data_IF_737147184089
#
_entry.id   IF_737147184089
#
_cell.length_a   1.000
_cell.length_b   1.000
_cell.length_c   1.000
_cell.angle_alpha   90.00
_cell.angle_beta   90.00
_cell.angle_gamma   90.00
#
_symmetry.space_group_name_H-M   'P 1'
#
loop_
_entity.id
_entity.type
_entity.pdbx_description
1 polymer ?
#
# COMPACT_ATOMS: atom_id res chain seq x y z
N UNK A 1 37.01 -47.53 15.17
CA UNK A 1 36.68 -49.19 15.47
C UNK A 1 35.59 -48.57 16.45
N UNK A 2 34.02 -49.20 15.15
CA UNK A 2 33.13 -50.22 15.00
C UNK A 2 33.40 -51.09 16.60
N UNK A 3 32.11 -52.10 16.77
CA UNK A 3 30.91 -52.05 16.24
C UNK A 3 29.83 -52.81 17.68
N UNK A 4 29.49 -52.69 17.90
CA UNK A 4 28.00 -53.81 17.33
C UNK A 4 27.42 -54.46 19.49
N UNK A 5 26.57 -54.12 19.45
CA UNK A 5 25.72 -55.35 20.11
C UNK A 5 24.68 -55.49 21.21
N UNK A 6 23.68 -55.55 21.70
CA UNK A 6 22.46 -56.33 21.17
C UNK A 6 21.50 -55.96 22.32
N UNK A 7 19.91 -55.63 21.79
CA UNK A 7 18.41 -56.80 21.94
C UNK A 7 17.46 -57.14 22.80
N UNK A 8 16.71 -57.28 22.39
CA UNK A 8 14.96 -57.82 23.25
C UNK A 8 14.46 -56.37 23.73
N UNK A 9 13.12 -56.27 23.51
CA UNK A 9 12.27 -57.10 22.90
C UNK A 9 10.16 -56.86 23.31
N UNK A 10 9.35 -56.85 22.55
CA UNK A 10 8.28 -57.15 22.21
C UNK A 10 7.37 -55.77 21.49
N UNK A 11 6.46 -56.45 20.47
CA UNK A 11 5.54 -55.90 19.90
C UNK A 11 3.79 -55.92 20.50
N UNK A 12 3.08 -55.12 20.09
CA UNK A 12 1.97 -55.25 19.76
C UNK A 12 1.59 -54.91 18.17
N UNK A 13 0.24 -55.24 18.09
CA UNK A 13 0.10 -54.88 16.33
C UNK A 13 -1.48 -54.01 16.44
N UNK A 14 -1.74 -53.84 15.36
CA UNK A 14 -2.97 -53.33 14.65
C UNK A 14 -2.83 -52.54 13.41
N UNK A 15 -3.00 -52.79 12.23
CA UNK A 15 -3.87 -53.65 11.51
C UNK A 15 -5.11 -52.08 11.12
N UNK A 16 -4.79 -51.80 9.59
CA UNK A 16 -5.09 -52.24 8.49
C UNK A 16 -7.06 -51.91 8.08
N UNK A 17 -7.25 -51.02 6.99
CA UNK A 17 -8.49 -50.49 6.31
C UNK A 17 -8.08 -49.47 5.54
N UNK A 18 -8.73 -50.05 4.26
CA UNK A 18 -8.55 -49.43 3.04
C UNK A 18 -9.88 -48.47 2.55
N UNK A 19 -10.13 -47.50 1.49
CA UNK A 19 -11.10 -46.68 1.48
C UNK A 19 -12.07 -47.86 -0.35
N UNK A 20 -13.16 -47.62 -0.44
CA UNK A 20 -13.39 -47.69 -1.40
C UNK A 20 -14.28 -46.91 -2.66
N UNK A 21 -14.69 -47.29 -3.77
CA UNK A 21 -14.88 -46.48 -4.89
C UNK A 21 -16.65 -46.63 -4.55
N UNK A 22 -17.75 -45.64 -5.61
CA UNK A 22 -18.79 -45.56 -6.09
C UNK A 22 -19.82 -46.77 -6.74
N UNK A 23 -20.71 -46.85 -5.51
CA UNK A 23 -21.66 -47.66 -6.30
C UNK A 23 -22.94 -47.13 -6.06
N UNK A 24 -23.53 -47.45 -7.12
CA UNK A 24 -25.49 -47.04 -7.81
C UNK A 24 -26.54 -46.84 -6.88
N UNK A 25 -27.15 -45.60 -6.96
CA UNK A 25 -28.43 -45.64 -7.09
C UNK A 25 -29.83 -46.46 -5.88
N UNK A 26 -30.19 -46.09 -5.41
CA UNK A 26 -31.90 -46.31 -4.80
C UNK A 26 -32.35 -45.14 -4.73
N UNK A 27 -33.26 -44.83 -4.96
CA UNK A 27 -34.28 -43.45 -4.33
C UNK A 27 -35.11 -44.26 -3.17
N UNK A 28 -35.77 -43.69 -1.97
CA UNK A 28 -37.28 -43.94 -2.05
C UNK A 28 -37.74 -42.27 -2.28
N UNK A 29 -38.87 -42.30 -2.39
CA UNK A 29 -39.70 -41.29 -2.73
C UNK A 29 -40.26 -41.51 -1.15
N UNK A 30 -40.65 -40.03 -0.89
CA UNK A 30 -41.70 -39.89 0.32
C UNK A 30 -41.43 -38.31 0.97
N UNK A 31 -42.18 -38.04 0.68
CA UNK A 31 -43.17 -36.88 1.48
C UNK A 31 -42.10 -35.53 2.18
N UNK A 32 -42.99 -34.19 1.51
CA UNK A 32 -42.11 -32.95 1.88
C UNK A 32 -42.18 -32.62 3.22
N UNK A 33 -41.55 -31.78 3.97
CA UNK A 33 -42.14 -30.66 4.30
C UNK A 33 -40.94 -29.44 4.39
N UNK A 34 -41.29 -28.41 4.03
CA UNK A 34 -40.06 -27.10 3.27
C UNK A 34 -39.26 -26.46 4.94
N UNK A 35 -38.15 -26.73 4.57
CA UNK A 35 -36.93 -25.84 4.97
C UNK A 35 -36.46 -25.55 4.30
N UNK A 36 -36.20 -24.44 4.13
CA UNK A 36 -35.63 -22.88 3.63
C UNK A 36 -34.13 -23.20 3.39
N UNK A 37 -33.12 -23.16 2.33
CA UNK A 37 -31.81 -23.74 2.65
C UNK A 37 -31.56 -22.34 3.46
N UNK A 38 -30.59 -22.28 4.70
CA UNK A 38 -30.19 -21.49 5.25
C UNK A 38 -29.05 -20.68 4.59
N UNK A 39 -29.69 -19.65 3.88
CA UNK A 39 -28.51 -18.60 3.39
C UNK A 39 -27.63 -17.99 4.40
N UNK A 40 -27.01 -18.80 4.41
CA UNK A 40 -24.84 -18.04 4.83
C UNK A 40 -24.94 -16.90 4.22
N UNK A 41 -25.85 -15.86 4.61
CA UNK A 41 -25.30 -14.54 4.39
C UNK A 41 -24.02 -14.17 5.42
N UNK A 42 -22.90 -14.39 4.20
CA UNK A 42 -21.76 -13.46 4.27
C UNK A 42 -22.48 -12.17 4.58
N UNK A 43 -22.49 -11.98 5.85
CA UNK A 43 -22.66 -10.24 6.21
C UNK A 43 -21.24 -9.93 6.11
N UNK A 44 -20.98 -9.62 5.03
CA UNK A 44 -20.24 -8.15 4.19
C UNK A 44 -20.08 -6.94 5.38
N UNK A 45 -19.63 -7.44 6.58
CA UNK A 45 -19.48 -6.15 6.97
C UNK A 45 -18.65 -5.16 6.26
N UNK A 46 -19.32 -3.52 6.57
CA UNK A 46 -18.77 -2.74 5.94
C UNK A 46 -17.30 -2.51 6.75
N UNK A 47 -15.99 -2.98 5.49
CA UNK A 47 -15.00 -2.58 5.67
C UNK A 47 -14.55 -1.63 6.34
N UNK A 48 -14.15 -1.47 7.77
CA UNK A 48 -13.70 -0.08 8.87
C UNK A 48 -13.03 0.80 7.86
N UNK A 49 -13.76 2.05 8.16
CA UNK A 49 -13.38 3.25 7.18
C UNK A 49 -11.81 3.49 7.03
N UNK A 50 -10.58 3.40 8.03
CA UNK A 50 -9.62 3.40 7.95
C UNK A 50 -8.86 1.99 7.30
N UNK A 51 -9.83 0.66 7.10
CA UNK A 51 -9.05 -0.30 6.26
C UNK A 51 -9.83 0.07 4.70
N UNK A 52 -10.62 0.67 4.48
CA UNK A 52 -11.09 1.30 2.84
C UNK A 52 -10.20 2.17 2.41
N UNK A 53 -9.83 3.18 3.63
CA UNK A 53 -9.08 3.96 3.54
C UNK A 53 -7.40 3.73 2.67
N UNK A 54 -7.03 2.69 3.31
CA UNK A 54 -5.39 1.87 2.76
C UNK A 54 -5.81 1.11 1.79
N UNK A 55 -6.91 0.15 1.21
CA UNK A 55 -7.01 0.02 0.30
C UNK A 55 -7.04 0.85 -1.13
N UNK A 56 -7.78 2.02 -0.48
CA UNK A 56 -7.60 3.14 -1.33
C UNK A 56 -6.37 3.87 -1.89
N UNK A 57 -5.38 4.32 -1.09
CA UNK A 57 -4.22 4.15 -1.06
C UNK A 57 -3.52 3.00 -1.80
N UNK A 58 -3.38 1.86 -1.57
CA UNK A 58 -2.83 1.07 -2.20
C UNK A 58 -2.97 1.25 -3.45
N UNK A 59 -4.48 0.81 -4.41
CA UNK A 59 -4.66 1.10 -5.47
C UNK A 59 -4.50 2.16 -6.23
N UNK A 60 -4.05 3.55 -5.20
CA UNK A 60 -3.52 4.62 -5.73
C UNK A 60 -2.36 4.09 -5.76
N UNK A 61 -1.20 4.04 -5.15
CA UNK A 61 0.69 3.43 -5.45
C UNK A 61 0.47 2.45 -6.59
N UNK A 62 -0.46 1.46 -6.48
CA UNK A 62 -0.29 -0.11 -7.74
C UNK A 62 -0.37 0.88 -8.76
N UNK A 63 -1.70 1.84 -8.82
CA UNK A 63 -1.70 2.11 -10.53
C UNK A 63 -0.66 3.32 -11.00
N UNK A 64 0.01 4.28 -9.96
CA UNK A 64 0.99 4.94 -10.49
C UNK A 64 2.06 4.68 -10.48
N UNK A 65 2.20 2.99 -10.24
CA UNK A 65 3.49 2.81 -10.09
C UNK A 65 3.46 2.27 -11.38
N UNK A 66 2.29 1.65 -11.54
CA UNK A 66 2.10 0.50 -13.35
C UNK A 66 2.83 2.24 -13.98
N UNK A 67 1.87 3.35 -13.88
CA UNK A 67 1.83 4.25 -15.18
C UNK A 67 3.33 4.64 -15.28
N UNK A 68 3.76 5.15 -14.32
CA UNK A 68 5.44 5.52 -13.87
C UNK A 68 6.27 4.63 -14.74
N UNK A 69 6.12 3.58 -14.96
CA UNK A 69 7.06 2.19 -15.04
C UNK A 69 6.79 2.26 -16.72
N UNK A 70 5.74 2.36 -17.36
CA UNK A 70 5.07 2.37 -18.49
C UNK A 70 5.48 3.42 -19.42
N UNK A 71 5.26 4.65 -18.82
CA UNK A 71 5.90 6.05 -19.53
C UNK A 71 7.10 6.32 -19.07
N UNK A 72 7.70 5.56 -18.29
CA UNK A 72 9.24 5.71 -18.21
C UNK A 72 10.13 4.96 -19.29
N UNK A 73 9.19 3.74 -19.34
CA UNK A 73 9.76 2.75 -20.51
C UNK A 73 9.81 3.47 -21.84
N UNK A 74 8.86 3.63 -22.21
CA UNK A 74 8.26 4.30 -23.83
C UNK A 74 8.98 5.54 -23.61
N UNK A 75 9.70 6.12 -22.58
CA UNK A 75 10.58 7.60 -22.80
C UNK A 75 11.76 7.29 -23.42
N UNK A 76 12.46 6.21 -22.76
CA UNK A 76 13.77 5.71 -23.22
C UNK A 76 14.80 6.38 -23.17
N UNK A 77 14.86 7.16 -21.59
CA UNK A 77 15.83 8.10 -21.47
C UNK A 77 15.96 8.48 -19.73
N UNK A 78 16.50 9.07 -19.10
CA UNK A 78 16.57 9.58 -17.77
C UNK A 78 15.24 10.35 -17.66
N UNK A 79 14.82 10.38 -16.42
CA UNK A 79 13.42 10.95 -15.76
C UNK A 79 14.44 12.10 -15.13
N UNK A 80 13.69 12.89 -15.57
CA UNK A 80 13.83 14.29 -14.91
C UNK A 80 12.59 15.34 -13.88
N UNK A 81 13.17 15.99 -13.00
CA UNK A 81 12.36 16.22 -11.28
C UNK A 81 10.79 16.65 -12.11
N UNK A 82 10.39 17.67 -13.38
CA UNK A 82 9.54 17.85 -13.66
C UNK A 82 8.79 16.77 -15.05
N UNK A 83 9.18 15.36 -14.83
CA UNK A 83 8.43 14.71 -15.96
C UNK A 83 6.77 14.23 -14.53
N UNK A 84 5.77 14.38 -14.99
CA UNK A 84 4.19 14.73 -14.38
C UNK A 84 3.95 13.10 -13.83
N UNK A 85 4.23 11.77 -14.54
CA UNK A 85 4.21 10.13 -13.91
C UNK A 85 4.77 10.47 -12.32
N UNK A 86 6.18 10.72 -12.22
CA UNK A 86 7.29 10.81 -11.90
C UNK A 86 6.97 11.68 -10.00
N UNK A 87 6.13 12.78 -10.58
CA UNK A 87 5.37 13.90 -9.19
C UNK A 87 4.69 13.33 -8.90
N UNK A 88 3.48 12.66 -9.71
CA UNK A 88 2.43 12.22 -9.36
C UNK A 88 3.09 11.00 -8.41
N UNK A 89 3.61 10.40 -8.47
CA UNK A 89 4.38 8.89 -7.94
C UNK A 89 4.50 9.64 -6.50
N UNK A 90 5.67 10.57 -6.01
CA UNK A 90 6.01 10.98 -4.70
C UNK A 90 4.88 11.44 -4.11
N UNK A 91 3.93 12.07 -4.79
CA UNK A 91 2.80 12.64 -3.80
C UNK A 91 1.85 11.59 -3.49
N UNK A 92 1.79 10.49 -4.01
CA UNK A 92 1.06 9.33 -3.51
C UNK A 92 1.93 8.36 -2.52
N UNK A 93 2.82 8.20 -3.15
CA UNK A 93 3.82 7.81 -1.85
C UNK A 93 4.03 8.59 -0.69
N UNK A 94 4.07 9.50 -0.10
CA UNK A 94 3.72 10.69 0.99
C UNK A 94 3.05 10.76 1.30
N UNK A 95 1.80 10.19 0.74
CA UNK A 95 0.02 10.35 1.30
C UNK A 95 -0.12 8.69 1.85
N UNK A 96 0.52 7.50 1.59
CA UNK A 96 1.08 6.15 2.12
C UNK A 96 1.47 6.04 3.46
N UNK A 97 2.89 6.73 3.01
CA UNK A 97 3.66 7.27 4.59
C UNK A 97 2.62 8.16 5.70
N UNK A 98 2.32 9.49 5.12
CA UNK A 98 1.31 9.76 5.83
C UNK A 98 0.17 8.96 6.77
N UNK A 99 -0.38 7.81 6.00
CA UNK A 99 -1.14 7.31 6.81
C UNK A 99 -1.26 6.69 7.90
N UNK A 100 -1.64 7.20 8.79
CA UNK A 100 -1.73 6.62 10.32
C UNK A 100 -0.50 6.94 10.92
N UNK A 101 0.16 7.71 10.73
CA UNK A 101 1.18 8.47 11.61
C UNK A 101 0.54 8.98 12.73
N UNK A 102 0.90 8.46 14.12
CA UNK A 102 0.98 8.72 15.39
C UNK A 102 0.98 10.91 15.80
N UNK A 103 -0.05 11.16 16.02
CA UNK A 103 -0.15 12.72 16.22
C UNK A 103 0.69 12.88 17.88
N UNK A 104 1.80 12.48 17.81
CA UNK A 104 2.30 12.66 19.33
C UNK A 104 3.11 13.76 18.77
N UNK A 105 2.27 14.59 20.15
CA UNK A 105 2.94 15.96 20.92
C UNK A 105 4.22 15.21 21.70
N UNK A 106 5.17 14.96 21.30
CA UNK A 106 6.52 15.18 22.29
C UNK A 106 6.34 15.89 22.86
N UNK A 107 6.94 15.98 24.51
CA UNK A 107 7.22 16.99 25.58
C UNK A 107 8.21 17.98 25.32
N UNK A 108 9.06 17.70 23.85
CA UNK A 108 9.35 18.91 23.54
C UNK A 108 9.33 19.19 22.16
N UNK A 109 8.65 19.03 21.71
CA UNK A 109 8.43 20.05 20.64
C UNK A 109 8.62 19.54 18.84
N UNK A 110 8.57 18.04 18.88
CA UNK A 110 8.50 17.50 17.59
C UNK A 110 8.00 16.98 17.02
N UNK A 111 6.57 17.28 16.14
CA UNK A 111 5.60 16.34 15.61
C UNK A 111 6.46 15.35 15.08
N UNK A 112 5.78 14.31 14.91
CA UNK A 112 6.12 12.91 13.76
C UNK A 112 5.73 13.15 12.75
N UNK A 113 6.79 13.91 11.68
CA UNK A 113 6.38 13.83 10.27
C UNK A 113 7.09 12.10 9.97
N UNK A 114 6.38 11.92 8.44
CA UNK A 114 6.99 10.88 7.71
C UNK A 114 8.48 10.93 7.18
N UNK A 115 9.02 12.26 7.33
CA UNK A 115 10.56 11.93 7.98
C UNK A 115 11.35 10.88 8.84
N UNK A 116 10.34 10.97 10.24
CA UNK A 116 11.04 9.71 11.35
C UNK A 116 11.33 8.31 11.04
N UNK A 117 10.14 7.96 10.40
CA UNK A 117 10.28 6.14 9.80
C UNK A 117 11.68 6.89 8.63
N UNK A 118 11.66 7.35 8.26
CA UNK A 118 12.51 7.32 6.87
C UNK A 118 13.98 7.29 8.08
N UNK A 119 14.71 8.24 8.77
CA UNK A 119 15.58 7.99 9.76
C UNK A 119 15.86 6.87 10.28
N UNK A 120 15.29 5.73 10.19
CA UNK A 120 15.53 4.27 11.06
C UNK A 120 15.57 3.93 9.51
N UNK A 121 15.73 4.44 8.32
CA UNK A 121 16.41 3.30 7.54
C UNK A 121 17.94 3.51 7.38
N UNK A 122 18.38 4.71 7.83
CA UNK A 122 20.02 4.95 8.47
C UNK A 122 20.45 3.74 9.33
N UNK A 123 19.68 3.47 10.27
CA UNK A 123 20.16 2.52 11.27
C UNK A 123 19.80 1.28 10.81
N UNK A 124 19.22 0.71 9.86
CA UNK A 124 18.67 -0.54 9.54
C UNK A 124 19.74 -0.57 8.04
N UNK A 125 20.34 0.41 7.78
CA UNK A 125 20.48 0.00 6.25
C UNK A 125 21.74 0.95 5.96
N UNK A 126 23.18 0.43 6.54
CA UNK A 126 24.45 1.73 6.54
C UNK A 126 24.71 1.93 5.41
N UNK A 127 24.48 1.40 4.21
CA UNK A 127 24.48 2.18 2.70
C UNK A 127 23.08 3.40 2.23
N UNK A 128 22.61 3.53 3.06
CA UNK A 128 21.64 4.46 3.28
C UNK A 128 21.94 5.86 4.31
N UNK A 129 23.59 5.83 4.68
CA UNK A 129 24.17 7.12 5.20
C UNK A 129 24.35 8.20 4.21
N UNK A 130 25.28 7.63 2.84
CA UNK A 130 25.43 8.70 2.23
C UNK A 130 23.69 9.40 1.70
N UNK A 131 22.38 8.89 1.47
CA UNK A 131 21.77 10.09 1.10
C UNK A 131 21.02 10.60 2.14
N UNK A 132 21.53 10.02 3.63
CA UNK A 132 20.91 10.59 5.00
C UNK A 132 21.50 12.20 5.17
N UNK A 133 22.92 11.98 5.17
CA UNK A 133 24.00 12.89 4.79
C UNK A 133 23.66 14.11 3.81
N UNK A 134 23.34 13.33 2.58
CA UNK A 134 22.60 14.78 1.54
C UNK A 134 21.70 15.21 1.98
N UNK A 135 21.15 14.78 2.20
CA UNK A 135 19.36 15.98 2.44
C UNK A 135 19.52 16.60 4.41
N UNK A 136 20.50 16.09 4.71
CA UNK A 136 20.95 17.15 5.93
C UNK A 136 22.27 18.11 5.50
N UNK A 137 22.71 17.79 5.10
CA UNK A 137 23.38 19.19 4.43
C UNK A 137 22.97 20.19 2.87
N UNK A 138 21.77 19.46 2.69
CA UNK A 138 21.17 19.89 1.27
C UNK A 138 20.75 22.15 1.66
N UNK A 139 21.29 22.13 1.08
CA UNK A 139 21.32 24.12 1.45
C UNK A 139 19.94 24.28 0.79
N UNK A 140 19.13 25.41 1.61
CA UNK A 140 17.68 25.34 1.09
C UNK A 140 16.80 24.70 1.88
N UNK A 141 16.80 23.57 2.45
CA UNK A 141 15.91 22.29 2.96
C UNK A 141 16.24 22.59 4.65
N UNK A 142 14.67 22.85 5.00
CA UNK A 142 14.50 23.52 6.47
C UNK A 142 13.62 22.56 7.17
N UNK A 143 12.80 22.50 6.40
CA UNK A 143 11.60 21.22 7.68
C UNK A 143 11.71 19.72 7.04
N UNK A 144 11.74 19.06 8.18
CA UNK A 144 11.49 17.58 8.31
C UNK A 144 10.39 16.91 6.99
N UNK A 145 9.95 17.46 6.21
CA UNK A 145 8.81 17.20 5.43
C UNK A 145 9.98 17.52 3.80
N UNK A 146 10.95 18.48 3.75
CA UNK A 146 11.36 18.65 3.12
C UNK A 146 12.85 17.81 2.40
N UNK A 147 12.87 17.15 3.95
CA UNK A 147 14.09 16.37 3.96
C UNK A 147 13.66 14.91 3.75
N UNK A 148 12.09 14.31 3.93
CA UNK A 148 11.65 13.28 3.29
C UNK A 148 11.52 13.20 2.02
N UNK A 149 10.96 14.20 1.30
CA UNK A 149 10.66 14.27 -0.06
C UNK A 149 12.17 14.35 -0.98
N UNK A 150 13.13 15.14 -0.57
CA UNK A 150 14.54 14.98 -0.72
C UNK A 150 15.07 13.43 -0.90
N UNK A 151 14.97 12.96 0.39
CA UNK A 151 15.51 11.54 0.42
C UNK A 151 14.68 10.22 -0.32
N UNK A 152 13.24 10.24 -0.83
CA UNK A 152 12.59 9.31 -1.60
C UNK A 152 13.20 9.95 -3.00
N UNK A 153 13.27 11.26 -3.24
CA UNK A 153 13.66 11.36 -4.61
C UNK A 153 15.25 10.71 -4.76
N UNK A 154 16.00 10.88 -3.78
CA UNK A 154 17.51 10.47 -3.37
C UNK A 154 17.32 8.63 -3.69
N UNK A 155 17.08 8.00 -2.96
CA UNK A 155 16.79 6.89 -2.71
C UNK A 155 16.01 5.85 -4.04
N UNK A 156 15.69 6.30 -4.68
CA UNK A 156 15.10 6.64 -6.32
C UNK A 156 15.97 6.28 -7.46
N UNK A 157 16.71 7.42 -7.01
CA UNK A 157 18.16 7.55 -7.99
C UNK A 157 19.05 6.49 -7.67
N UNK A 158 19.13 5.72 -6.39
CA UNK A 158 20.11 4.91 -5.45
C UNK A 158 19.52 3.40 -6.06
N UNK A 159 18.35 3.49 -7.25
CA UNK A 159 17.58 2.17 -7.43
C UNK A 159 17.34 1.09 -5.79
N UNK A 160 17.32 1.78 -4.62
CA UNK A 160 17.53 1.01 -3.13
C UNK A 160 15.68 1.33 -2.60
N UNK A 161 15.12 2.41 -3.20
CA UNK A 161 13.56 2.94 -2.51
C UNK A 161 12.99 1.45 -2.04
N UNK A 162 13.04 0.39 -2.90
CA UNK A 162 12.20 -0.66 -2.24
C UNK A 162 12.99 -1.62 -1.24
N UNK A 163 14.35 -1.72 -1.46
CA UNK A 163 15.17 -2.01 -0.64
C UNK A 163 14.94 -1.58 1.07
N UNK A 164 15.33 -0.30 0.87
CA UNK A 164 14.68 0.55 2.18
C UNK A 164 13.37 0.48 2.68
N UNK A 165 12.22 0.20 2.10
CA UNK A 165 10.78 0.28 2.44
C UNK A 165 10.76 -1.23 2.83
N UNK A 166 11.36 -2.01 2.70
CA UNK A 166 11.45 -3.92 2.95
C UNK A 166 11.96 -4.12 4.49
N UNK A 167 13.45 -3.16 4.42
CA UNK A 167 14.23 -2.94 6.09
C UNK A 167 13.19 -2.28 7.00
N UNK A 168 12.26 -1.26 6.26
CA UNK A 168 11.28 -0.56 7.32
C UNK A 168 10.22 -1.51 7.75
N UNK A 169 9.84 -2.33 6.76
CA UNK A 169 8.39 -3.68 7.33
C UNK A 169 9.15 -4.44 7.81
N UNK A 170 10.17 -5.07 7.98
CA UNK A 170 10.86 -5.99 8.36
C UNK A 170 10.97 -5.71 10.24
N UNK A 171 10.92 -4.68 9.67
CA UNK A 171 11.38 -4.48 11.59
C UNK A 171 9.93 -3.41 12.01
N UNK A 172 9.15 -4.29 12.50
CA UNK A 172 7.54 -3.67 12.55
C UNK A 172 7.73 -3.06 13.86
N UNK A 173 8.49 -3.39 15.23
CA UNK A 173 8.24 -3.05 16.37
C UNK A 173 9.00 -1.89 16.21
N UNK A 174 9.81 -1.52 15.70
CA UNK A 174 10.52 -0.34 15.56
C UNK A 174 9.90 0.66 14.79
N UNK A 175 9.34 0.07 13.82
CA UNK A 175 8.21 0.86 13.08
C UNK A 175 6.84 1.44 13.77
N UNK A 176 6.44 0.50 14.83
CA UNK A 176 5.15 1.02 15.68
C UNK A 176 5.63 2.23 16.45
N UNK A 177 6.70 2.66 16.64
CA UNK A 177 6.56 3.83 17.15
C UNK A 177 5.94 5.16 16.86
N UNK A 178 6.36 5.20 15.45
CA UNK A 178 5.79 6.30 14.96
C UNK A 178 4.15 6.03 14.17
N UNK A 179 3.80 4.68 13.79
CA UNK A 179 2.63 4.58 12.85
C UNK A 179 1.34 3.79 14.11
N UNK A 180 0.21 3.97 14.26
CA UNK A 180 -0.93 3.50 14.41
C UNK A 180 -1.13 2.03 14.28
N UNK A 181 -1.73 1.20 14.48
CA UNK A 181 -1.13 -0.69 14.19
C UNK A 181 -2.31 -0.46 12.95
N UNK A 182 -3.35 -0.03 13.03
CA UNK A 182 -4.12 0.47 11.62
C UNK A 182 -3.72 1.42 10.51
N UNK A 183 -2.50 1.53 10.46
CA UNK A 183 -1.81 2.27 9.74
C UNK A 183 -1.44 1.55 8.40
N UNK A 184 -1.09 2.07 7.20
CA UNK A 184 -0.87 1.90 6.03
C UNK A 184 0.78 0.70 5.77
N UNK A 185 1.46 1.15 6.69
CA UNK A 185 2.66 0.82 6.93
C UNK A 185 2.79 -0.16 7.46
N UNK A 186 1.49 -0.58 8.62
CA UNK A 186 1.79 -1.68 9.56
C UNK A 186 0.52 -2.64 9.11
N UNK A 187 -0.10 -2.72 7.92
CA UNK A 187 -0.23 -3.37 7.43
C UNK A 187 -0.49 -4.46 6.38
N UNK A 188 -0.86 -5.06 5.87
CA UNK A 188 -0.59 -6.18 4.66
C UNK A 188 -0.28 -5.17 3.11
N UNK A 189 -0.86 -4.09 2.78
CA UNK A 189 -1.22 -3.18 1.75
C UNK A 189 0.33 -2.60 2.06
N UNK A 190 1.14 -2.38 2.95
CA UNK A 190 2.59 -1.88 2.81
C UNK A 190 3.16 -2.83 2.33
N UNK A 191 3.36 -4.15 2.50
CA UNK A 191 4.10 -4.98 2.23
C UNK A 191 3.73 -5.36 0.78
N UNK A 192 2.48 -4.96 0.31
CA UNK A 192 2.39 -5.17 -1.45
C UNK A 192 3.22 -3.60 -1.83
N UNK A 193 3.01 -2.41 -1.85
CA UNK A 193 3.47 -1.65 -2.33
C UNK A 193 5.35 -2.02 -2.20
N UNK A 194 5.37 -2.17 -1.26
CA UNK A 194 6.98 -2.96 -1.26
C UNK A 194 7.26 -3.49 -2.11
N UNK A 195 6.93 -4.13 -2.22
CA UNK A 195 7.20 -5.32 -3.59
C UNK A 195 7.04 -5.04 -4.47
N UNK A 196 5.52 -4.05 -5.04
CA UNK A 196 5.25 -2.70 -6.41
C UNK A 196 6.61 -1.94 -6.69
N UNK A 197 7.14 -1.29 -5.77
CA UNK A 197 8.10 -0.78 -5.66
C UNK A 197 9.79 -1.12 -6.45
N UNK A 198 9.50 -2.59 -6.34
CA UNK A 198 11.09 -3.10 -6.93
C UNK A 198 11.22 -3.03 -8.39
N UNK A 199 9.80 -2.55 -9.41
CA UNK A 199 9.93 -2.49 -10.49
C UNK A 199 10.48 -1.33 -10.67
N UNK A 200 10.34 -0.50 -10.11
CA UNK A 200 10.72 0.67 -10.42
C UNK A 200 12.88 0.33 -10.33
N UNK A 201 13.25 -0.25 -9.59
CA UNK A 201 14.79 -0.38 -10.00
C UNK A 201 15.30 -0.26 -11.46
N UNK A 202 14.34 -0.64 -12.50
CA UNK A 202 14.59 -0.77 -13.57
C UNK A 202 14.99 1.11 -14.50
N UNK A 203 13.93 2.08 -13.80
CA UNK A 203 13.96 3.17 -13.92
C UNK A 203 15.30 3.55 -14.05
N UNK A 204 15.79 4.32 -15.26
CA UNK A 204 16.42 5.47 -14.62
C UNK A 204 16.27 6.87 -14.44
N UNK A 205 16.64 8.05 -13.61
CA UNK A 205 16.33 8.85 -13.19
C UNK A 205 17.48 9.87 -12.13
N UNK A 206 17.94 11.00 -13.19
CA UNK A 206 18.52 12.31 -12.77
C UNK A 206 17.77 13.25 -12.01
N UNK A 207 17.60 13.62 -11.12
CA UNK A 207 16.39 14.51 -10.32
C UNK A 207 17.55 15.60 -9.71
N UNK A 208 17.06 16.19 -10.27
CA UNK A 208 18.02 17.80 -10.06
C UNK A 208 17.02 17.87 -8.16
N UNK A 209 17.58 18.05 -7.11
CA UNK A 209 16.93 18.25 -5.79
C UNK A 209 17.42 19.70 -5.33
N UNK A 210 18.75 20.23 -5.92
CA UNK A 210 19.62 21.46 -5.41
C UNK A 210 18.61 22.55 -6.16
N UNK A 211 18.07 23.54 -5.19
CA UNK A 211 17.18 24.47 -5.51
C UNK A 211 15.82 24.53 -5.86
N UNK A 212 15.56 23.36 -5.27
CA UNK A 212 14.04 23.01 -5.75
C UNK A 212 13.63 23.50 -4.36
N UNK A 213 12.33 24.07 -4.29
CA UNK A 213 11.64 24.05 -3.05
C UNK A 213 10.53 23.24 -2.35
N UNK A 214 11.35 21.97 -2.04
CA UNK A 214 10.15 21.02 -1.48
C UNK A 214 10.08 21.19 0.12
N UNK A 215 10.16 22.42 0.33
CA UNK A 215 9.51 22.44 1.93
C UNK A 215 8.16 22.95 2.10
N UNK A 216 8.08 23.67 0.57
CA UNK A 216 6.82 24.71 0.38
C UNK A 216 5.45 23.53 -0.42
N UNK A 217 6.21 22.46 -1.09
CA UNK A 217 5.47 21.83 -1.80
C UNK A 217 4.21 20.90 -1.66
N UNK A 218 3.02 20.77 -1.82
CA UNK A 218 1.95 20.76 -1.78
C UNK A 218 1.18 19.52 -2.27
N UNK A 219 1.45 18.34 -1.68
CA UNK A 219 0.77 17.03 -1.99
C UNK A 219 -0.56 17.13 -2.51
N UNK A 220 -1.07 17.73 -3.58
CA UNK A 220 -1.99 17.59 -4.19
C UNK A 220 -2.41 16.47 -5.23
N UNK A 221 -3.05 15.53 -4.72
CA UNK A 221 -3.79 13.87 -5.52
C UNK A 221 -4.40 14.82 -7.15
N UNK A 222 -4.21 14.77 -8.27
CA UNK A 222 -4.81 15.10 -9.65
C UNK A 222 -5.02 13.58 -9.77
N UNK A 223 -7.06 13.74 -9.53
CA UNK A 223 -7.35 11.97 -9.50
C UNK A 223 -7.80 11.97 -11.51
N UNK A 224 -7.92 12.92 -12.29
CA UNK A 224 -7.72 13.70 -13.66
C UNK A 224 -6.71 12.28 -14.20
N UNK A 225 -5.46 12.09 -13.73
CA UNK A 225 -4.42 11.47 -14.46
C UNK A 225 -4.24 10.21 -13.79
N UNK A 226 -5.15 9.50 -13.25
CA UNK A 226 -5.60 8.44 -12.92
C UNK A 226 -6.89 7.83 -14.13
N UNK A 227 -7.83 8.99 -14.33
CA UNK A 227 -8.91 8.55 -15.06
C UNK A 227 -8.68 8.43 -16.87
N UNK A 228 -7.73 9.04 -16.86
CA UNK A 228 -7.32 9.31 -18.66
C UNK A 228 -6.75 7.76 -18.68
N UNK A 229 -5.84 7.08 -17.97
CA UNK A 229 -5.11 5.63 -18.58
C UNK A 229 -6.13 4.87 -17.93
N UNK A 230 -7.42 4.91 -17.68
CA UNK A 230 -8.84 3.91 -17.21
C UNK A 230 -8.70 2.96 -18.45
N UNK A 231 -8.41 1.60 -18.73
CA UNK A 231 -8.71 0.80 -20.05
C UNK A 231 -10.42 0.98 -20.36
N UNK A 232 -10.38 0.92 -21.79
CA UNK A 232 -11.96 1.47 -22.22
C UNK A 232 -12.80 0.39 -22.01
N UNK A 233 -12.62 -0.37 -21.06
CA UNK A 233 -13.87 -1.46 -20.86
C UNK A 233 -13.67 -1.72 -19.58
N UNK A 234 -14.13 -0.56 -18.67
CA UNK A 234 -14.97 -0.67 -17.28
C UNK A 234 -16.04 -0.15 -17.91
N UNK A 235 -17.38 -1.57 -17.58
CA UNK A 235 -18.28 -1.16 -17.90
C UNK A 235 -19.36 0.05 -17.30
N UNK A 236 -19.89 0.48 -18.19
CA UNK A 236 -20.24 2.28 -18.12
C UNK A 236 -21.78 2.07 -17.12
N UNK A 237 -21.60 1.24 -16.20
CA UNK A 237 -23.08 1.26 -15.22
C UNK A 237 -22.68 1.07 -13.83
N UNK A 238 -21.71 1.26 -13.74
CA UNK A 238 -21.56 2.12 -11.62
C UNK A 238 -21.27 3.34 -12.29
N UNK A 239 -21.16 4.09 -12.79
CA UNK A 239 -20.62 5.42 -12.92
C UNK A 239 -22.09 5.99 -13.52
N UNK A 240 -22.76 6.02 -13.95
CA UNK A 240 -24.02 6.97 -14.13
C UNK A 240 -24.69 6.66 -12.70
N UNK A 241 -24.76 5.55 -12.04
CA UNK A 241 -25.59 5.91 -10.92
C UNK A 241 -24.30 6.66 -9.74
N UNK A 242 -23.80 7.02 -9.88
CA UNK A 242 -22.75 7.47 -8.57
C UNK A 242 -22.91 9.19 -9.48
N UNK A 243 -22.84 9.10 -10.90
CA UNK A 243 -23.19 10.71 -10.66
C UNK A 243 -24.20 11.19 -10.85
N UNK A 244 -25.34 10.00 -11.31
CA UNK A 244 -26.79 10.39 -10.67
C UNK A 244 -27.38 11.32 -9.21
N UNK A 245 -26.71 9.92 -8.32
CA UNK A 245 -26.63 10.21 -7.12
C UNK A 245 -26.18 11.68 -6.54
N UNK A 246 -24.99 12.30 -7.02
CA UNK A 246 -24.39 13.16 -6.72
C UNK A 246 -25.29 14.63 -7.53
N UNK A 247 -25.53 14.37 -8.34
CA UNK A 247 -27.15 15.38 -8.98
C UNK A 247 -27.87 15.54 -8.40
N UNK A 248 -28.46 14.23 -7.76
CA UNK A 248 -30.00 14.44 -6.72
C UNK A 248 -29.53 14.94 -5.68
N UNK A 249 -28.82 14.40 -5.42
CA UNK A 249 -28.06 15.68 -3.95
C UNK A 249 -27.57 16.74 -3.84
N UNK A 250 -27.42 17.12 -5.12
CA UNK A 250 -27.25 18.61 -5.68
C UNK A 250 -28.60 19.19 -5.28
N UNK A 251 -29.50 18.44 -6.13
CA UNK A 251 -30.96 19.54 -6.30
C UNK A 251 -31.80 18.87 -5.14
N UNK A 252 -31.56 18.29 -4.40
CA UNK A 252 -32.52 18.57 -3.31
C UNK A 252 -31.93 19.09 -2.01
N UNK A 253 -30.31 19.47 -1.89
CA UNK A 253 -29.85 20.45 -1.25
C UNK A 253 -30.52 22.22 -1.81
N UNK A 254 -30.40 22.19 -2.89
CA UNK A 254 -30.65 23.52 -3.57
C UNK A 254 -31.93 23.54 -3.13
N UNK A 255 -33.01 22.87 -3.60
CA UNK A 255 -34.75 22.77 -3.39
C UNK A 255 -35.09 22.92 -1.70
N UNK A 256 -33.95 22.47 -0.83
CA UNK A 256 -34.37 23.06 0.72
C UNK A 256 -33.93 24.54 0.82
N UNK A 257 -32.54 24.87 0.21
CA UNK A 257 -31.99 26.23 0.28
C UNK A 257 -32.74 27.28 -0.15
N UNK A 258 -33.75 26.97 -1.19
CA UNK A 258 -35.25 27.59 -1.87
C UNK A 258 -36.29 27.80 -1.04
N UNK A 259 -36.19 27.11 0.04
CA UNK A 259 -37.35 26.65 0.84
C UNK A 259 -37.09 27.65 2.33
N UNK A 260 -35.55 27.85 2.72
CA UNK A 260 -35.08 28.61 3.80
C UNK A 260 -35.31 30.08 3.30
N UNK A 261 -35.48 30.95 2.15
CA UNK A 261 -35.58 32.33 1.93
C UNK A 261 -37.12 32.94 2.20
#
# INVERSE_FOLDING_TARGET
MALSGASTGRACNQAEGPSPHLESVRRPEGVSNGASPSRFRYCEEPLDPIAQERVKLMNLAKLSIKVLIEKALNLGRSLESDFPPLQHFFVILEHCLKHGLKVRKSFLGQSKTFWGPLELVEKLCPESSEIAASVRDLPGLKTPQGRARAWLRLALMQKKLSDYFKALLAHRSLLSEFYEPTALMMEEEGLLIAGLLVGLNMIDANLCIKGEDLDSEVAVLDYSLLLKDAPPNAKPEESKESTAAILDQKNYVEELNRNLK
#
